data_IF_734560515179
#
_entry.id   IF_734560515179
#
_cell.length_a   1.000
_cell.length_b   1.000
_cell.length_c   1.000
_cell.angle_alpha   90.00
_cell.angle_beta   90.00
_cell.angle_gamma   90.00
#
_symmetry.space_group_name_H-M   'P 1'
#
loop_
_entity.id
_entity.type
_entity.pdbx_description
1 polymer ?
#
# COMPACT_ATOMS: atom_id res chain seq x y z
N UNK A 1 -0.28 10.72 1.77
CA UNK A 1 -1.02 11.92 2.42
C UNK A 1 -2.46 11.14 1.78
N UNK A 2 -2.52 10.97 0.44
CA UNK A 2 -4.35 11.26 -0.52
C UNK A 2 -4.42 9.34 0.34
N UNK A 3 -3.83 8.24 0.37
CA UNK A 3 -4.18 6.75 1.19
C UNK A 3 -4.37 7.12 2.06
N UNK A 4 -4.11 7.86 2.84
CA UNK A 4 -4.38 7.87 4.49
C UNK A 4 -5.70 8.64 4.43
N UNK A 5 -5.82 9.59 3.81
CA UNK A 5 -7.30 9.91 3.62
C UNK A 5 -8.27 9.83 2.99
N UNK A 6 -7.83 8.56 1.91
CA UNK A 6 -8.61 7.45 1.36
C UNK A 6 -9.26 6.22 2.60
N UNK A 7 -7.99 5.92 3.29
CA UNK A 7 -8.84 5.00 4.72
C UNK A 7 -8.85 5.69 5.70
N UNK A 8 -8.81 7.08 5.86
CA UNK A 8 -9.95 7.52 6.85
C UNK A 8 -11.20 8.03 6.44
N UNK A 9 -11.84 8.22 5.32
CA UNK A 9 -13.36 8.09 4.37
C UNK A 9 -13.53 6.36 4.84
N UNK A 10 -12.87 6.06 4.58
CA UNK A 10 -13.46 4.40 4.56
C UNK A 10 -14.04 3.96 5.74
N UNK A 11 -13.27 4.42 7.04
CA UNK A 11 -13.44 4.31 8.00
C UNK A 11 -14.66 5.39 8.83
N UNK A 12 -14.66 6.49 8.04
CA UNK A 12 -15.67 7.48 8.57
C UNK A 12 -17.24 7.23 8.12
N UNK A 13 -17.05 6.45 6.82
CA UNK A 13 -18.16 5.71 6.37
C UNK A 13 -18.80 4.53 6.90
N UNK A 14 -18.18 3.33 7.75
CA UNK A 14 -18.20 2.54 8.22
C UNK A 14 -19.08 3.06 9.64
N UNK A 15 -18.78 3.97 10.14
CA UNK A 15 -18.89 4.55 11.84
C UNK A 15 -20.06 4.77 11.26
N UNK A 16 -20.25 5.81 10.07
CA UNK A 16 -21.73 6.74 9.78
C UNK A 16 -22.50 5.38 9.37
N UNK A 17 -22.30 4.19 9.01
CA UNK A 17 -23.24 3.26 8.69
C UNK A 17 -23.44 2.71 10.16
N UNK A 18 -22.63 2.31 11.18
CA UNK A 18 -23.18 1.80 12.67
C UNK A 18 -24.03 2.74 12.97
N UNK A 19 -23.89 3.87 13.06
CA UNK A 19 -24.80 5.29 13.39
C UNK A 19 -26.02 5.01 13.39
N UNK A 20 -26.35 4.88 11.71
CA UNK A 20 -27.89 4.98 10.80
C UNK A 20 -28.47 3.52 11.22
N UNK A 21 -27.54 2.17 11.12
CA UNK A 21 -28.37 0.95 11.17
C UNK A 21 -28.81 1.22 12.84
N UNK A 22 -28.13 1.88 13.94
CA UNK A 22 -28.79 1.81 15.15
C UNK A 22 -30.09 3.08 15.74
N UNK A 23 -30.14 3.53 14.80
CA UNK A 23 -31.09 4.72 15.07
C UNK A 23 -32.32 4.40 14.24
N UNK A 24 -33.52 4.11 15.09
CA UNK A 24 -34.54 3.62 15.14
C UNK A 24 -35.64 4.64 14.43
N UNK A 25 -35.25 5.79 14.51
CA UNK A 25 -36.29 6.93 13.85
C UNK A 25 -36.35 7.37 12.41
N UNK A 26 -35.36 6.51 11.75
CA UNK A 26 -35.21 6.11 10.69
C UNK A 26 -36.28 5.79 9.64
N UNK A 27 -36.43 5.11 10.24
CA UNK A 27 -37.62 3.90 9.71
C UNK A 27 -39.37 5.20 9.76
N UNK A 28 -39.11 5.99 10.55
CA UNK A 28 -40.17 6.55 10.51
C UNK A 28 -40.44 8.72 9.88
N UNK A 29 -38.95 8.73 9.84
CA UNK A 29 -38.98 10.21 9.19
C UNK A 29 -37.90 10.10 7.87
N UNK A 30 -38.57 10.11 6.80
CA UNK A 30 -38.13 10.19 5.25
C UNK A 30 -36.52 11.26 5.18
N UNK A 31 -36.61 12.46 6.17
CA UNK A 31 -36.08 13.55 5.73
C UNK A 31 -34.91 13.46 6.56
N UNK A 32 -34.58 12.45 7.68
CA UNK A 32 -33.17 12.02 8.30
C UNK A 32 -32.53 10.64 7.16
N UNK A 33 -33.67 9.54 6.73
CA UNK A 33 -33.03 9.09 5.65
C UNK A 33 -32.42 9.44 4.61
N UNK A 34 -32.79 10.94 4.06
CA UNK A 34 -31.86 11.38 3.02
C UNK A 34 -30.75 11.91 3.27
N UNK A 35 -31.00 12.56 4.41
CA UNK A 35 -29.51 13.12 5.07
C UNK A 35 -28.55 11.78 5.47
N UNK A 36 -28.50 10.91 5.71
CA UNK A 36 -27.67 9.94 6.22
C UNK A 36 -27.21 9.21 4.68
N UNK A 37 -28.43 9.36 4.19
CA UNK A 37 -28.21 8.55 2.55
C UNK A 37 -26.96 9.34 1.66
N UNK A 38 -27.46 11.11 1.75
CA UNK A 38 -26.73 11.62 1.10
C UNK A 38 -25.13 11.97 1.75
N UNK A 39 -24.93 11.80 2.85
CA UNK A 39 -23.58 11.82 3.85
C UNK A 39 -22.65 10.83 3.44
N UNK A 40 -23.45 9.62 3.82
CA UNK A 40 -22.98 8.28 2.78
C UNK A 40 -22.34 8.69 1.66
N UNK A 41 -22.94 8.68 0.81
CA UNK A 41 -22.77 9.06 -0.86
C UNK A 41 -21.91 9.99 -0.87
N UNK A 42 -21.53 11.31 0.00
CA UNK A 42 -20.63 12.36 -0.13
C UNK A 42 -19.13 12.06 0.49
N UNK A 43 -19.72 10.69 1.42
CA UNK A 43 -18.23 9.86 2.17
C UNK A 43 -17.51 9.05 1.02
N UNK A 44 -18.68 8.48 -0.06
CA UNK A 44 -18.22 7.39 -0.86
C UNK A 44 -17.47 8.09 -2.31
N UNK A 45 -18.04 8.84 -2.62
CA UNK A 45 -17.41 9.66 -3.36
C UNK A 45 -16.14 10.52 -3.44
N UNK A 46 -15.80 11.05 -1.93
CA UNK A 46 -14.51 11.67 -1.38
C UNK A 46 -13.89 10.12 -1.42
N UNK A 47 -13.98 9.37 -1.07
CA UNK A 47 -13.37 8.15 -0.94
C UNK A 47 -12.71 7.76 -2.75
N UNK A 48 -13.83 7.80 -3.39
CA UNK A 48 -13.65 7.53 -4.53
C UNK A 48 -12.11 8.24 -5.16
N UNK A 49 -12.60 10.03 -5.33
CA UNK A 49 -11.76 11.29 -5.80
C UNK A 49 -10.52 10.25 -5.04
N UNK A 50 -10.29 10.42 -3.81
CA UNK A 50 -8.88 10.24 -2.86
C UNK A 50 -8.40 9.00 -3.42
N UNK A 51 -8.70 7.60 -3.72
CA UNK A 51 -8.04 6.98 -4.50
C UNK A 51 -7.69 6.81 -5.64
N UNK A 52 -8.21 7.42 -6.53
CA UNK A 52 -7.67 7.88 -7.89
C UNK A 52 -6.84 8.61 -7.61
N UNK A 53 -6.45 9.82 -7.07
CA UNK A 53 -5.63 10.99 -6.99
C UNK A 53 -4.60 10.14 -6.26
N UNK A 54 -4.58 9.44 -5.20
CA UNK A 54 -3.51 8.06 -4.74
C UNK A 54 -3.15 7.69 -6.08
N UNK A 55 -3.87 7.02 -6.43
CA UNK A 55 -3.11 5.88 -8.05
C UNK A 55 -2.33 6.97 -8.50
N UNK A 56 -3.22 7.71 -9.12
CA UNK A 56 -2.36 8.84 -10.15
C UNK A 56 -0.82 9.09 -9.38
N UNK A 57 -0.83 9.81 -8.47
CA UNK A 57 0.18 10.18 -7.37
C UNK A 57 1.46 9.33 -7.55
N UNK A 58 0.90 8.27 -6.97
CA UNK A 58 1.92 6.77 -7.08
C UNK A 58 2.67 6.22 -8.05
N UNK A 59 1.75 6.16 -9.39
CA UNK A 59 1.87 5.96 -10.68
C UNK A 59 3.38 6.76 -11.13
N UNK A 60 2.66 8.33 -11.25
CA UNK A 60 3.33 9.50 -12.12
C UNK A 60 5.08 9.15 -10.72
N UNK A 61 4.84 9.43 -9.59
CA UNK A 61 5.74 9.41 -8.87
C UNK A 61 6.77 7.97 -9.40
N UNK A 62 6.38 7.14 -9.38
CA UNK A 62 7.09 5.83 -9.98
C UNK A 62 7.74 5.79 -11.06
N UNK A 63 7.57 6.19 -12.06
CA UNK A 63 7.48 6.66 -13.16
C UNK A 63 8.67 7.75 -13.34
N UNK A 64 8.66 9.07 -12.55
CA UNK A 64 9.42 9.93 -12.27
C UNK A 64 10.95 8.84 -11.46
N UNK A 65 10.82 8.03 -10.30
CA UNK A 65 11.96 7.13 -9.85
C UNK A 65 12.65 6.49 -10.74
N UNK A 66 11.87 5.84 -11.68
CA UNK A 66 12.63 4.66 -12.68
C UNK A 66 13.37 5.58 -13.68
N UNK A 67 12.61 6.17 -14.07
CA UNK A 67 13.37 6.97 -14.77
C UNK A 67 15.43 8.30 -14.89
N UNK A 68 14.45 8.49 -13.23
CA UNK A 68 15.83 8.94 -12.49
C UNK A 68 17.03 8.01 -12.22
N UNK A 69 16.37 6.81 -11.71
CA UNK A 69 17.26 5.23 -11.89
C UNK A 69 17.86 5.04 -13.02
N UNK A 70 17.22 5.09 -14.48
CA UNK A 70 17.64 4.49 -15.70
C UNK A 70 18.75 5.31 -15.92
N UNK A 71 18.52 7.18 -15.91
CA UNK A 71 19.16 8.14 -16.16
C UNK A 71 20.71 8.12 -15.18
N UNK A 72 20.50 7.60 -14.14
CA UNK A 72 21.63 8.00 -13.27
C UNK A 72 22.48 6.68 -13.67
N UNK A 73 21.89 5.79 -13.69
CA UNK A 73 22.49 4.18 -14.39
C UNK A 73 23.46 3.98 -16.10
N UNK A 74 23.07 4.80 -16.92
CA UNK A 74 23.39 5.46 -17.67
C UNK A 74 23.73 5.91 -17.99
N UNK A 75 23.96 6.69 -17.10
CA UNK A 75 25.22 7.72 -17.20
C UNK A 75 26.39 7.54 -16.59
N UNK A 76 26.47 6.33 -15.43
CA UNK A 76 27.44 5.23 -14.90
C UNK A 76 27.77 4.35 -15.91
N UNK A 77 27.14 3.80 -16.52
CA UNK A 77 27.48 2.75 -17.83
C UNK A 77 28.44 3.80 -18.84
N UNK A 78 28.49 5.04 -18.88
CA UNK A 78 28.79 5.70 -20.18
C UNK A 78 30.54 6.42 -20.10
N UNK A 79 30.36 6.26 -18.46
CA UNK A 79 31.89 6.43 -18.10
C UNK A 79 32.52 5.63 -17.07
N UNK A 80 31.79 3.90 -18.10
CA UNK A 80 32.72 3.21 -17.26
C UNK A 80 33.96 2.69 -17.86
N UNK A 81 35.30 2.87 -17.74
CA UNK A 81 36.36 2.22 -18.30
C UNK A 81 36.06 1.15 -19.33
N UNK A 82 36.92 0.67 -20.53
CA UNK A 82 36.64 -0.17 -21.64
C UNK A 82 36.66 -1.54 -21.25
N UNK A 83 37.84 -2.00 -20.49
CA UNK A 83 37.90 -3.01 -19.29
C UNK A 83 36.74 -3.64 -18.75
N UNK A 84 35.93 -2.72 -17.82
CA UNK A 84 34.41 -3.11 -17.56
C UNK A 84 33.66 -3.87 -18.59
N UNK A 85 33.70 -3.24 -19.62
CA UNK A 85 33.02 -3.65 -21.15
C UNK A 85 33.35 -4.93 -21.53
N UNK A 86 34.88 -5.46 -22.01
CA UNK A 86 35.31 -6.76 -22.14
C UNK A 86 35.19 -7.63 -20.92
N UNK A 87 35.34 -7.24 -19.50
CA UNK A 87 34.86 -8.32 -18.33
C UNK A 87 33.55 -8.62 -18.45
N UNK A 88 32.45 -7.70 -18.63
CA UNK A 88 30.97 -8.30 -18.08
C UNK A 88 30.53 -8.67 -19.69
N UNK A 89 29.87 -9.40 -19.90
CA UNK A 89 28.72 -9.57 -20.69
C UNK A 89 27.94 -8.76 -21.38
N UNK A 90 27.70 -8.49 -22.16
CA UNK A 90 26.72 -7.31 -22.75
C UNK A 90 25.20 -8.21 -22.10
N UNK A 91 25.33 -8.82 -22.84
CA UNK A 91 23.88 -9.77 -22.21
C UNK A 91 23.60 -9.35 -20.54
N UNK A 92 23.82 -9.47 -19.85
CA UNK A 92 23.63 -8.95 -18.44
C UNK A 92 23.89 -7.43 -18.12
N UNK A 93 24.39 -6.60 -18.54
CA UNK A 93 24.23 -4.87 -18.66
C UNK A 93 22.87 -4.80 -19.31
N UNK A 94 22.44 -5.61 -20.44
CA UNK A 94 20.84 -5.60 -20.93
C UNK A 94 19.84 -5.75 -20.14
N UNK A 95 20.06 -7.21 -19.56
CA UNK A 95 19.00 -7.94 -18.58
C UNK A 95 19.18 -6.92 -17.66
N UNK A 96 20.43 -6.14 -16.41
CA UNK A 96 19.87 -5.39 -15.52
C UNK A 96 18.75 -4.06 -16.37
N UNK A 97 19.22 -3.61 -16.90
CA UNK A 97 19.05 -2.48 -17.93
C UNK A 97 17.14 -2.74 -18.69
N UNK A 98 17.05 -3.90 -18.58
CA UNK A 98 15.44 -4.11 -19.19
C UNK A 98 14.75 -4.72 -17.61
N UNK A 99 15.17 -5.69 -17.32
CA UNK A 99 14.61 -6.47 -16.30
C UNK A 99 14.09 -5.71 -14.99
N UNK A 100 15.47 -5.41 -14.62
CA UNK A 100 15.49 -4.58 -13.53
C UNK A 100 14.33 -3.69 -13.09
N UNK A 101 14.80 -2.46 -14.17
CA UNK A 101 13.80 -0.85 -14.81
C UNK A 101 12.47 -1.39 -14.79
N UNK A 102 12.22 -2.37 -15.23
CA UNK A 102 11.11 -2.55 -15.59
C UNK A 102 10.38 -3.18 -14.43
N UNK A 103 10.89 -4.24 -13.80
CA UNK A 103 10.69 -4.61 -12.09
C UNK A 103 10.11 -2.95 -11.22
N UNK A 104 11.28 -2.57 -11.72
CA UNK A 104 10.52 -1.19 -10.67
C UNK A 104 9.73 -0.22 -11.07
N UNK A 105 9.47 -0.21 -12.33
CA UNK A 105 8.38 0.73 -13.41
C UNK A 105 7.11 -0.60 -12.85
N UNK A 106 6.98 -1.53 -13.07
CA UNK A 106 5.22 -2.28 -12.54
C UNK A 106 5.00 -3.08 -11.31
N UNK A 107 6.50 -3.42 -10.90
CA UNK A 107 6.53 -4.56 -9.55
C UNK A 107 5.97 -3.72 -8.25
N UNK A 108 7.18 -2.74 -8.48
CA UNK A 108 7.42 -1.98 -7.53
C UNK A 108 6.35 -0.67 -6.50
N UNK A 109 5.66 -0.11 -7.65
CA UNK A 109 4.04 0.37 -7.09
C UNK A 109 3.31 0.17 -6.79
N UNK A 110 3.10 -1.02 -7.31
CA UNK A 110 1.98 -2.39 -6.79
C UNK A 110 2.54 -2.70 -5.49
N UNK A 111 3.58 -3.29 -5.20
CA UNK A 111 3.62 -3.54 -3.66
C UNK A 111 4.01 -2.67 -2.80
N UNK A 112 3.89 -1.41 -2.92
CA UNK A 112 4.05 -0.02 -1.93
C UNK A 112 2.61 0.04 -1.99
N UNK A 113 1.56 -0.11 -2.90
CA UNK A 113 0.17 0.60 -2.60
C UNK A 113 -0.42 -0.59 -2.19
N UNK A 114 0.23 -2.04 -2.06
CA UNK A 114 -0.72 -3.03 -1.14
C UNK A 114 0.01 -3.08 0.29
N UNK A 115 1.22 -2.87 0.32
CA UNK A 115 2.11 -2.85 1.94
C UNK A 115 1.50 -1.35 1.89
N UNK A 116 1.09 -0.48 1.76
CA UNK A 116 0.89 0.50 3.00
C UNK A 116 -0.39 0.56 2.74
N UNK A 117 -1.66 0.08 2.01
CA UNK A 117 -2.79 0.05 2.20
C UNK A 117 -3.24 -0.78 3.28
N UNK A 118 -2.77 -2.27 2.84
CA UNK A 118 -2.52 -3.06 4.27
C UNK A 118 -2.06 -2.33 5.84
N UNK A 119 -1.55 -2.07 5.82
CA UNK A 119 -0.51 -1.10 6.83
C UNK A 119 -1.54 -0.14 7.67
N UNK A 120 -2.51 0.62 6.87
CA UNK A 120 -2.97 1.61 7.30
C UNK A 120 -4.76 1.09 7.56
N UNK A 121 -5.02 0.20 6.64
CA UNK A 121 -6.14 -1.49 7.51
C UNK A 121 -5.95 -1.96 8.07
N UNK A 122 -4.60 -2.42 8.70
CA UNK A 122 -4.26 -2.81 9.92
C UNK A 122 -4.78 -1.76 11.26
N UNK A 123 -3.59 -0.82 10.61
CA UNK A 123 -4.18 0.28 12.04
C UNK A 123 -5.26 0.35 12.51
N UNK A 124 -6.40 0.81 11.00
CA UNK A 124 -7.68 1.75 11.38
C UNK A 124 -8.44 0.58 11.75
N UNK A 125 -8.57 -0.94 11.40
CA UNK A 125 -9.10 -1.61 12.30
C UNK A 125 -8.96 -1.81 13.87
N UNK A 126 -7.29 -1.38 14.39
CA UNK A 126 -7.12 -1.96 15.39
C UNK A 126 -7.73 -0.29 15.67
N UNK A 127 -7.57 0.46 16.12
CA UNK A 127 -8.28 1.71 16.43
C UNK A 127 -10.14 1.82 16.38
N UNK A 128 -10.47 1.50 15.34
CA UNK A 128 -12.29 1.22 15.49
C UNK A 128 -12.69 0.22 16.59
N UNK A 129 -11.74 -0.77 16.49
CA UNK A 129 -12.07 -2.13 17.72
C UNK A 129 -12.12 -1.58 18.77
N UNK A 130 -10.81 -1.11 19.22
CA UNK A 130 -10.46 -0.04 20.29
C UNK A 130 -11.22 0.60 21.30
N UNK A 131 -12.22 1.66 20.18
CA UNK A 131 -13.08 2.38 20.49
C UNK A 131 -14.24 1.87 20.89
N UNK A 132 -14.46 0.82 20.18
CA UNK A 132 -15.63 -0.35 20.91
C UNK A 132 -15.09 -0.72 22.27
N UNK A 133 -14.37 -1.93 22.23
CA UNK A 133 -13.68 -2.45 22.84
C UNK A 133 -12.48 -2.13 24.04
N UNK A 134 -12.07 -1.23 24.90
CA UNK A 134 -11.04 -0.54 25.13
C UNK A 134 -10.01 -2.09 25.62
N UNK A 135 -10.41 -2.95 26.22
CA UNK A 135 -9.85 -4.29 26.92
C UNK A 135 -9.09 -4.72 25.56
N UNK A 136 -9.78 -4.87 24.94
CA UNK A 136 -9.06 -5.67 23.52
C UNK A 136 -7.46 -4.84 23.23
N UNK A 137 -6.64 -3.66 23.69
CA UNK A 137 -5.79 -3.21 23.60
C UNK A 137 -5.14 -4.23 24.45
N UNK A 138 -5.07 -4.84 25.31
CA UNK A 138 -4.37 -5.49 26.41
C UNK A 138 -4.43 -7.16 25.89
N UNK A 139 -5.09 -7.48 24.85
CA UNK A 139 -4.94 -8.83 23.66
C UNK A 139 -4.32 -8.47 22.71
N UNK A 140 -4.27 -7.19 22.33
CA UNK A 140 -3.49 -6.87 21.18
C UNK A 140 -1.65 -7.11 21.28
N UNK A 141 -1.85 -6.35 22.12
CA UNK A 141 -0.38 -6.50 22.63
C UNK A 141 0.90 -7.71 22.86
N UNK A 142 0.32 -9.16 23.24
CA UNK A 142 1.07 -10.15 22.99
C UNK A 142 0.63 -11.06 21.78
N UNK A 143 -0.38 -10.96 21.21
CA UNK A 143 -0.22 -11.37 19.77
C UNK A 143 0.61 -10.46 18.65
N UNK A 144 0.91 -8.88 18.84
CA UNK A 144 1.80 -8.02 17.80
C UNK A 144 3.18 -8.58 18.17
N UNK A 145 3.48 -9.03 20.00
CA UNK A 145 4.62 -9.59 19.72
C UNK A 145 5.01 -11.32 19.32
N UNK A 146 3.92 -11.74 19.41
CA UNK A 146 3.88 -13.21 18.81
C UNK A 146 4.41 -13.36 17.22
N UNK A 147 3.20 -12.37 16.49
CA UNK A 147 3.28 -12.06 15.30
C UNK A 147 4.67 -11.62 14.63
N UNK A 148 5.49 -10.34 15.63
CA UNK A 148 6.96 -9.93 15.51
C UNK A 148 8.09 -11.10 14.93
N UNK A 149 7.67 -11.81 16.47
CA UNK A 149 8.41 -13.16 16.07
C UNK A 149 8.43 -13.83 14.64
N UNK A 150 6.97 -14.25 14.55
CA UNK A 150 6.23 -15.13 13.69
C UNK A 150 7.01 -14.41 11.77
N UNK A 151 6.75 -13.13 11.77
CA UNK A 151 7.19 -12.60 11.13
C UNK A 151 8.59 -12.23 10.44
N UNK A 152 9.62 -12.13 11.59
CA UNK A 152 11.09 -11.87 11.40
C UNK A 152 11.59 -13.58 11.07
N UNK A 153 11.22 -14.91 11.40
CA UNK A 153 11.26 -15.79 11.00
C UNK A 153 10.39 -16.14 9.42
N UNK A 154 9.47 -15.87 9.13
CA UNK A 154 9.02 -15.85 8.02
C UNK A 154 9.85 -14.97 6.95
N UNK A 155 10.14 -14.03 6.96
CA UNK A 155 10.98 -12.86 6.15
C UNK A 155 12.44 -13.29 5.77
N UNK A 156 13.21 -14.36 6.99
CA UNK A 156 14.41 -14.71 6.75
C UNK A 156 14.34 -16.41 5.90
N UNK A 157 13.14 -16.54 5.82
CA UNK A 157 13.01 -18.33 5.61
C UNK A 157 12.46 -18.24 4.19
N UNK A 158 11.60 -17.00 3.42
CA UNK A 158 11.14 -16.60 2.55
C UNK A 158 12.24 -15.83 1.49
N UNK A 159 13.13 -15.28 2.12
CA UNK A 159 14.18 -14.65 1.45
C UNK A 159 15.04 -15.79 0.65
N UNK A 160 15.33 -16.66 1.70
CA UNK A 160 16.53 -18.11 1.02
C UNK A 160 15.67 -18.95 0.26
N UNK A 161 14.38 -19.46 0.37
CA UNK A 161 13.68 -19.75 -0.63
C UNK A 161 13.37 -18.95 -2.25
N UNK A 162 13.21 -17.88 -2.24
CA UNK A 162 13.09 -17.31 -3.06
C UNK A 162 14.97 -17.03 -3.99
N UNK A 163 15.57 -17.44 -3.34
CA UNK A 163 17.45 -17.10 -3.82
C UNK A 163 17.11 -18.61 -4.47
N UNK A 164 17.14 -19.79 -3.80
CA UNK A 164 17.41 -20.88 -4.26
C UNK A 164 16.17 -21.34 -5.36
N UNK A 165 14.96 -20.36 -5.11
CA UNK A 165 14.59 -20.61 -7.16
C UNK A 165 14.84 -19.73 -8.11
N UNK A 166 15.60 -18.21 -8.04
CA UNK A 166 16.42 -18.03 -8.51
C UNK A 166 17.54 -18.39 -9.30
N UNK A 167 18.10 -19.92 -8.58
CA UNK A 167 19.49 -20.51 -8.80
C UNK A 167 18.69 -21.56 -10.11
N UNK A 168 17.62 -22.14 -10.02
CA UNK A 168 17.49 -23.33 -10.05
C UNK A 168 16.61 -22.98 -11.76
#
# INVERSE_FOLDING_TARGET
>A
VLNFAFQAFQIGSNIWLTQWSNDKEVETNTAKRDMYLGVYGAFGFAQGLCNYGAAITLFTSSLNASFKVFRQLFDNIMHCPSEFFDTTPKGRILDRCSNDVNCLDMVMPLNIRMCMSTAFQVLATIVVISISTPIFLAVIVPIGFIYYFAQRFYVATSRQLMRLESVS
#
